data_IF_162698226194
#
_entry.id   IF_162698226194
#
_cell.length_a   1.000
_cell.length_b   1.000
_cell.length_c   1.000
_cell.angle_alpha   90.00
_cell.angle_beta   90.00
_cell.angle_gamma   90.00
#
_symmetry.space_group_name_H-M   'P 1'
#
loop_
_entity.id
_entity.type
_entity.pdbx_description
1 polymer ?
#
# COMPACT_ATOMS: atom_id res chain seq x y z
N UNK A 1 85.12 15.07 -49.15
CA UNK A 1 85.93 14.02 -50.26
C UNK A 1 86.99 12.93 -49.17
N UNK A 2 86.24 12.43 -48.57
CA UNK A 2 86.80 10.80 -47.71
C UNK A 2 86.07 9.92 -47.88
N UNK A 3 86.37 8.93 -48.73
CA UNK A 3 86.23 7.74 -48.57
C UNK A 3 86.26 6.82 -47.77
N UNK A 4 85.60 6.27 -47.10
CA UNK A 4 85.30 5.24 -46.00
C UNK A 4 85.62 3.96 -46.32
N UNK A 5 86.58 3.45 -46.83
CA UNK A 5 87.06 2.10 -46.60
C UNK A 5 87.30 1.18 -45.68
N UNK A 6 86.01 0.44 -45.46
CA UNK A 6 85.82 -0.33 -44.82
C UNK A 6 86.74 -1.94 -44.78
N UNK A 7 87.95 -2.07 -44.31
CA UNK A 7 88.43 -2.88 -44.28
C UNK A 7 88.09 -4.37 -44.02
N UNK A 8 87.89 -5.11 -45.16
CA UNK A 8 87.24 -6.11 -44.40
C UNK A 8 87.97 -8.05 -44.21
N UNK A 9 89.36 -6.97 -43.05
CA UNK A 9 90.08 -8.00 -43.05
C UNK A 9 90.42 -8.54 -41.48
N UNK A 10 89.17 -7.39 -40.77
CA UNK A 10 89.67 -7.29 -39.04
C UNK A 10 88.21 -8.18 -38.43
N UNK A 11 89.36 -9.21 -37.84
CA UNK A 11 88.56 -10.37 -37.09
C UNK A 11 87.32 -9.83 -36.46
N UNK A 12 86.92 -8.29 -35.79
CA UNK A 12 86.19 -7.77 -34.95
C UNK A 12 84.77 -7.41 -36.33
N UNK A 13 85.36 -7.00 -37.29
CA UNK A 13 84.65 -6.37 -38.21
C UNK A 13 82.83 -7.96 -39.07
N UNK A 14 83.95 -8.89 -39.05
CA UNK A 14 83.51 -10.65 -39.49
C UNK A 14 82.61 -10.90 -38.41
N UNK A 15 83.13 -11.01 -37.06
CA UNK A 15 82.63 -11.10 -35.91
C UNK A 15 80.97 -10.31 -35.86
N UNK A 16 81.07 -9.09 -35.85
CA UNK A 16 79.79 -8.03 -36.03
C UNK A 16 79.05 -7.85 -37.24
N UNK A 17 79.40 -8.66 -38.34
CA UNK A 17 78.28 -9.23 -39.56
C UNK A 17 77.68 -11.05 -38.97
N UNK A 18 78.75 -11.50 -38.65
CA UNK A 18 77.85 -12.56 -38.35
C UNK A 18 76.76 -12.72 -37.06
N UNK A 19 77.03 -11.72 -36.16
CA UNK A 19 75.91 -11.70 -34.95
C UNK A 19 75.03 -10.92 -35.57
N UNK A 20 75.13 -9.63 -36.37
CA UNK A 20 73.81 -9.24 -37.58
C UNK A 20 73.09 -10.26 -38.16
N UNK A 21 73.68 -11.47 -39.06
CA UNK A 21 73.04 -12.16 -39.58
C UNK A 21 72.57 -13.05 -38.45
N UNK A 22 72.83 -13.42 -37.39
CA UNK A 22 71.85 -14.59 -36.65
C UNK A 22 70.92 -13.38 -35.95
N UNK A 23 70.89 -12.65 -35.41
CA UNK A 23 70.06 -11.52 -35.27
C UNK A 23 68.90 -11.43 -36.50
N UNK A 24 69.02 -11.45 -37.80
CA UNK A 24 67.91 -11.00 -38.97
C UNK A 24 67.39 -12.52 -39.20
N UNK A 25 68.53 -13.29 -38.83
CA UNK A 25 67.62 -14.92 -38.56
C UNK A 25 66.78 -14.89 -37.32
N UNK A 26 66.86 -15.03 -36.30
CA UNK A 26 66.39 -14.80 -35.05
C UNK A 26 64.67 -13.55 -35.39
N UNK A 27 65.31 -12.50 -35.86
CA UNK A 27 63.73 -11.25 -36.41
C UNK A 27 63.26 -12.30 -36.96
N UNK A 28 63.62 -13.18 -38.57
CA UNK A 28 62.95 -13.18 -39.55
C UNK A 28 62.17 -14.92 -39.16
N UNK A 29 62.87 -15.55 -38.51
CA UNK A 29 61.79 -16.73 -37.51
C UNK A 29 61.20 -16.18 -36.63
N UNK A 30 61.03 -15.10 -35.81
CA UNK A 30 59.99 -14.39 -34.70
C UNK A 30 58.51 -14.24 -35.90
N UNK A 31 58.89 -13.31 -36.56
CA UNK A 31 58.37 -12.50 -37.66
C UNK A 31 56.78 -13.83 -38.69
N UNK A 32 57.92 -14.62 -38.98
CA UNK A 32 57.41 -16.11 -39.66
C UNK A 32 56.21 -16.69 -38.36
N UNK A 33 56.94 -17.03 -37.27
CA UNK A 33 56.02 -18.13 -36.44
C UNK A 33 55.10 -16.97 -35.87
N UNK A 34 54.92 -15.68 -36.11
CA UNK A 34 53.84 -14.73 -35.67
C UNK A 34 52.99 -14.56 -36.69
N UNK A 35 53.37 -14.53 -38.03
CA UNK A 35 52.25 -14.94 -39.00
C UNK A 35 51.65 -16.23 -39.00
N UNK A 36 52.69 -17.20 -38.76
CA UNK A 36 51.82 -18.97 -39.25
C UNK A 36 50.95 -18.62 -37.57
N UNK A 37 51.23 -18.09 -36.44
CA UNK A 37 50.46 -18.06 -35.20
C UNK A 37 49.06 -17.38 -35.56
N UNK A 38 49.00 -16.23 -35.98
CA UNK A 38 47.82 -15.41 -36.71
C UNK A 38 47.13 -15.98 -37.83
N UNK A 39 47.90 -16.51 -38.51
CA UNK A 39 47.02 -17.57 -39.45
C UNK A 39 46.16 -19.03 -38.69
N UNK A 40 46.75 -19.39 -37.59
CA UNK A 40 46.46 -20.96 -36.90
C UNK A 40 44.90 -19.92 -36.36
N UNK A 41 44.88 -18.71 -35.63
CA UNK A 41 43.89 -18.20 -34.30
C UNK A 41 42.98 -18.16 -35.70
N UNK A 42 43.05 -17.40 -36.79
CA UNK A 42 41.87 -16.93 -37.98
C UNK A 42 41.31 -18.19 -38.17
N UNK A 43 42.84 -19.57 -38.39
CA UNK A 43 41.47 -20.72 -38.99
C UNK A 43 41.31 -21.23 -37.52
N UNK A 44 41.49 -20.91 -36.19
CA UNK A 44 40.56 -21.32 -35.30
C UNK A 44 38.83 -20.80 -35.10
N UNK A 45 39.16 -19.57 -35.61
CA UNK A 45 37.81 -18.38 -35.00
C UNK A 45 37.05 -18.90 -36.56
N UNK A 46 37.63 -19.39 -37.76
CA UNK A 46 36.87 -19.58 -38.70
C UNK A 46 36.11 -20.88 -39.04
N UNK A 47 36.56 -21.67 -37.86
CA UNK A 47 35.86 -22.94 -37.66
C UNK A 47 34.12 -22.74 -37.16
N UNK A 48 33.12 -22.54 -37.97
CA UNK A 48 31.73 -21.92 -37.63
C UNK A 48 31.39 -23.16 -36.97
N UNK A 49 31.50 -23.00 -35.15
CA UNK A 49 31.03 -24.06 -33.86
C UNK A 49 29.21 -24.00 -34.15
N UNK A 50 29.01 -25.15 -35.03
CA UNK A 50 26.92 -25.20 -35.15
C UNK A 50 27.35 -25.29 -33.59
N UNK A 51 25.93 -24.47 -33.53
CA UNK A 51 25.52 -24.64 -31.71
C UNK A 51 24.32 -25.49 -31.81
N UNK A 52 24.47 -26.23 -30.86
CA UNK A 52 23.55 -27.15 -30.77
C UNK A 52 22.29 -26.24 -29.61
N UNK A 53 21.27 -26.46 -29.99
CA UNK A 53 19.87 -25.23 -29.51
C UNK A 53 18.87 -26.48 -29.27
N UNK A 54 18.22 -26.19 -28.57
CA UNK A 54 16.54 -26.63 -28.27
C UNK A 54 15.75 -25.48 -28.55
N UNK A 55 14.70 -25.63 -29.41
CA UNK A 55 13.51 -24.69 -29.85
C UNK A 55 12.37 -25.22 -29.32
N UNK A 56 11.52 -24.11 -29.57
CA UNK A 56 9.90 -24.06 -29.36
C UNK A 56 9.73 -23.64 -30.47
N UNK A 57 8.06 -23.58 -30.53
CA UNK A 57 7.65 -22.56 -31.48
C UNK A 57 6.37 -21.62 -30.25
N UNK A 58 6.20 -20.28 -30.58
CA UNK A 58 5.34 -19.17 -30.13
C UNK A 58 4.11 -20.41 -29.97
N UNK A 59 2.96 -20.13 -28.64
CA UNK A 59 1.81 -20.73 -28.54
C UNK A 59 0.80 -19.47 -28.10
N UNK A 60 -0.62 -19.87 -29.13
CA UNK A 60 -1.40 -18.92 -28.27
C UNK A 60 -2.28 -19.85 -27.05
N UNK A 61 -1.65 -18.70 -25.75
CA UNK A 61 -2.86 -19.28 -24.41
C UNK A 61 -3.43 -17.82 -23.67
N UNK A 62 -4.39 -18.40 -23.47
CA UNK A 62 -5.05 -18.16 -22.14
C UNK A 62 -3.87 -17.48 -20.50
N UNK A 63 -3.51 -16.31 -20.38
CA UNK A 63 -3.13 -15.78 -19.43
C UNK A 63 -3.47 -15.05 -18.65
N UNK A 64 -2.96 -15.66 -17.19
CA UNK A 64 -3.80 -14.65 -15.91
C UNK A 64 -2.59 -13.99 -15.56
N UNK A 65 -2.70 -12.26 -15.43
CA UNK A 65 -1.45 -11.61 -15.36
C UNK A 65 -1.43 -11.58 -14.07
N UNK A 66 -0.18 -11.31 -13.02
CA UNK A 66 -0.28 -11.46 -11.44
C UNK A 66 0.74 -10.40 -11.24
N UNK A 67 0.34 -9.63 -10.65
CA UNK A 67 1.00 -8.46 -10.24
C UNK A 67 0.99 -8.49 -8.94
N UNK A 68 2.88 -8.22 -8.00
CA UNK A 68 3.31 -7.88 -7.15
C UNK A 68 3.20 -6.45 -6.46
N UNK A 69 2.87 -6.28 -5.55
CA UNK A 69 2.96 -4.58 -5.02
C UNK A 69 2.92 -4.97 -3.31
N UNK A 70 3.25 -3.96 -2.82
CA UNK A 70 3.36 -3.80 -1.30
C UNK A 70 1.80 -2.97 -0.75
N UNK A 71 1.72 -3.29 0.51
CA UNK A 71 0.44 -2.75 1.18
C UNK A 71 0.57 -2.55 2.49
N UNK A 72 0.03 -1.96 3.54
CA UNK A 72 0.28 -1.79 4.86
C UNK A 72 -1.51 -2.39 5.40
N UNK A 73 -1.83 -3.05 6.27
CA UNK A 73 -2.79 -3.35 6.84
C UNK A 73 -3.00 -2.63 7.73
N UNK A 74 -4.38 -1.77 7.56
CA UNK A 74 -4.96 -0.57 8.59
C UNK A 74 -6.30 -1.13 9.26
N UNK A 75 -6.40 -0.53 10.37
CA UNK A 75 -7.68 -1.02 10.62
C UNK A 75 -8.67 -0.58 9.63
N UNK A 76 -10.01 -0.91 10.03
CA UNK A 76 -11.26 -0.56 9.27
C UNK A 76 -11.70 0.62 9.75
N UNK A 77 -11.32 0.67 10.75
CA UNK A 77 -11.69 2.57 12.08
C UNK A 77 -10.82 2.43 13.10
N UNK A 78 -9.84 3.69 12.71
CA UNK A 78 -9.69 3.70 14.00
C UNK A 78 -10.23 5.29 14.74
N UNK A 79 -9.97 5.66 15.77
CA UNK A 79 -9.91 6.79 16.31
C UNK A 79 -9.40 7.50 17.42
N UNK A 80 -9.63 8.58 18.18
CA UNK A 80 -9.24 9.70 18.84
C UNK A 80 -10.21 9.93 19.91
N UNK A 81 -10.36 8.84 20.98
CA UNK A 81 -11.42 9.12 21.99
C UNK A 81 -11.25 10.40 23.05
N UNK A 82 -11.63 11.92 23.22
CA UNK A 82 -11.45 12.48 24.02
C UNK A 82 -12.33 13.47 24.87
N UNK A 83 -11.57 14.22 26.15
CA UNK A 83 -12.69 14.41 26.99
C UNK A 83 -13.46 15.13 26.33
N UNK A 84 -14.33 15.44 26.59
CA UNK A 84 -16.15 15.93 26.89
C UNK A 84 -16.15 17.20 28.01
N UNK A 85 -15.18 16.94 28.74
CA UNK A 85 -15.49 17.77 30.10
C UNK A 85 -14.19 18.03 30.83
N UNK A 86 -13.79 19.07 30.94
CA UNK A 86 -13.00 19.27 31.76
C UNK A 86 -12.63 18.67 33.33
N UNK A 87 -11.68 17.71 33.71
CA UNK A 87 -11.48 17.47 34.87
C UNK A 87 -10.02 16.28 35.27
N UNK A 88 -9.71 16.26 36.55
CA UNK A 88 -8.91 15.17 36.66
C UNK A 88 -9.07 13.81 36.14
N UNK A 89 -8.42 13.25 35.97
CA UNK A 89 -8.53 11.23 35.77
C UNK A 89 -7.86 10.83 37.29
N UNK A 90 -9.86 10.38 37.53
CA UNK A 90 -9.57 9.60 38.95
C UNK A 90 -9.29 8.36 39.08
N UNK A 91 -9.75 7.69 37.68
CA UNK A 91 -9.38 5.63 37.40
C UNK A 91 -9.56 5.86 36.28
N UNK A 92 -8.49 4.54 35.30
CA UNK A 92 -8.52 4.33 34.25
C UNK A 92 -9.37 3.05 34.31
N UNK A 93 -10.35 2.50 33.66
CA UNK A 93 -10.96 1.49 34.06
C UNK A 93 -10.38 0.48 32.49
N UNK A 94 -9.63 0.66 31.76
CA UNK A 94 -9.23 -0.44 30.51
C UNK A 94 -7.38 -0.44 30.40
N UNK A 95 -6.79 -1.15 29.93
CA UNK A 95 -5.87 -0.64 29.68
C UNK A 95 -5.10 -1.16 27.98
N UNK A 96 -4.15 -0.82 27.57
CA UNK A 96 -3.97 -1.09 26.27
C UNK A 96 -3.93 -2.67 26.04
N UNK A 97 -4.52 -2.80 24.88
CA UNK A 97 -4.81 -4.13 24.46
C UNK A 97 -6.57 -4.75 24.77
N UNK A 98 -6.76 -4.01 25.87
CA UNK A 98 -8.50 -4.50 25.61
C UNK A 98 -9.38 -4.55 24.57
N UNK A 99 -10.09 -5.30 24.76
CA UNK A 99 -11.34 -5.45 23.51
C UNK A 99 -12.24 -4.21 24.73
N UNK A 100 -12.74 -3.39 24.17
CA UNK A 100 -13.83 -2.81 24.11
C UNK A 100 -15.33 -3.04 23.66
N UNK A 101 -16.39 -2.90 23.84
CA UNK A 101 -17.84 -2.86 23.26
C UNK A 101 -18.50 -1.41 23.04
N UNK A 102 -19.21 -0.86 22.19
CA UNK A 102 -19.81 0.60 22.30
C UNK A 102 -20.24 0.84 23.23
N UNK A 103 -19.90 2.45 23.84
CA UNK A 103 -20.34 2.77 25.28
C UNK A 103 -19.73 2.42 26.58
N UNK A 104 -19.09 1.22 26.24
CA UNK A 104 -18.08 0.59 27.56
C UNK A 104 -17.00 2.17 28.04
N UNK A 105 -17.21 2.18 29.40
CA UNK A 105 -16.37 2.98 30.23
C UNK A 105 -14.87 2.98 30.07
N UNK A 106 -13.97 3.94 29.84
CA UNK A 106 -12.72 3.73 29.80
C UNK A 106 -11.88 4.44 30.58
N UNK A 107 -12.40 5.31 31.51
CA UNK A 107 -11.91 6.22 32.05
C UNK A 107 -13.01 6.96 32.87
N UNK A 108 -12.63 7.59 34.28
CA UNK A 108 -13.59 8.54 35.02
C UNK A 108 -12.72 9.85 35.20
N UNK A 109 -13.55 11.23 35.37
CA UNK A 109 -12.77 11.86 35.46
C UNK A 109 -13.72 12.29 36.99
N UNK A 110 -12.96 13.16 37.74
CA UNK A 110 -13.32 13.63 39.04
C UNK A 110 -14.55 14.88 38.76
N UNK A 111 -15.72 13.79 39.82
CA UNK A 111 -17.21 14.42 39.39
C UNK A 111 -17.18 15.82 40.41
N UNK A 112 -16.85 16.03 41.55
CA UNK A 112 -17.12 16.80 42.52
C UNK A 112 -17.65 18.39 42.33
N UNK A 113 -17.10 18.96 40.83
CA UNK A 113 -17.72 20.25 40.35
C UNK A 113 -18.36 19.75 39.58
N UNK A 114 -18.80 18.71 38.88
CA UNK A 114 -19.95 18.42 37.95
C UNK A 114 -21.15 17.92 38.77
N UNK A 115 -21.32 17.48 39.96
CA UNK A 115 -22.22 17.17 40.74
C UNK A 115 -22.86 18.03 41.38
N UNK A 116 -22.55 18.68 41.95
CA UNK A 116 -22.63 20.32 42.84
C UNK A 116 -23.12 21.29 41.78
N UNK A 117 -22.71 20.78 40.59
CA UNK A 117 -23.54 21.75 39.14
C UNK A 117 -25.25 21.31 39.06
N UNK A 118 -25.15 19.84 38.92
CA UNK A 118 -26.49 19.30 38.73
C UNK A 118 -27.46 19.24 40.01
N UNK A 119 -26.60 19.52 41.10
CA UNK A 119 -27.70 18.77 42.60
C UNK A 119 -28.12 21.23 42.03
N UNK A 120 -27.74 21.56 41.74
CA UNK A 120 -28.08 23.15 41.92
C UNK A 120 -28.79 23.53 40.27
N UNK A 121 -28.86 23.35 39.28
CA UNK A 121 -29.62 23.09 37.87
C UNK A 121 -31.15 22.22 38.54
N UNK A 122 -30.52 21.21 39.30
CA UNK A 122 -31.88 20.31 39.50
C UNK A 122 -32.62 21.42 40.83
N UNK A 123 -32.35 21.68 41.76
CA UNK A 123 -33.43 22.68 42.76
C UNK A 123 -33.70 23.89 41.83
N UNK A 124 -33.03 24.56 40.76
CA UNK A 124 -33.63 25.43 40.01
C UNK A 124 -34.97 25.07 38.79
N UNK A 125 -34.80 23.56 38.29
CA UNK A 125 -35.47 23.31 37.51
C UNK A 125 -37.20 23.26 38.93
N UNK A 126 -36.85 22.17 39.71
CA UNK A 126 -38.06 22.49 40.44
C UNK A 126 -38.61 23.22 41.63
N UNK A 127 -37.99 24.28 41.39
CA UNK A 127 -38.56 25.65 42.31
C UNK A 127 -39.51 26.40 40.64
N UNK A 128 -38.59 26.01 39.50
CA UNK A 128 -39.45 26.81 38.03
C UNK A 128 -40.91 25.81 37.95
N UNK A 129 -40.56 24.33 38.33
CA UNK A 129 -42.05 23.61 37.87
C UNK A 129 -43.04 24.03 38.99
N UNK A 130 -42.53 24.40 40.25
CA UNK A 130 -43.72 25.17 41.77
C UNK A 130 -43.97 25.80 41.11
N UNK A 131 -43.14 26.84 40.44
CA UNK A 131 -44.01 28.33 40.29
C UNK A 131 -44.96 28.32 39.24
N UNK A 132 -44.47 27.10 37.88
CA UNK A 132 -45.82 26.76 37.04
C UNK A 132 -46.96 26.21 37.35
N UNK A 133 -46.65 25.20 38.49
CA UNK A 133 -48.07 24.61 38.83
C UNK A 133 -48.79 26.20 40.35
N UNK A 134 -48.37 26.95 40.31
CA UNK A 134 -48.66 28.21 41.35
C UNK A 134 -49.64 28.81 40.08
N UNK A 135 -48.69 29.03 38.98
CA UNK A 135 -49.30 30.18 37.84
C UNK A 135 -50.58 29.85 37.11
N UNK A 136 -50.78 28.45 37.00
CA UNK A 136 -51.65 27.19 36.35
C UNK A 136 -52.76 27.43 37.66
N UNK A 137 -52.55 27.42 39.19
CA UNK A 137 -53.82 27.44 39.71
C UNK A 137 -54.37 28.56 40.07
N UNK A 138 -53.64 29.80 40.05
CA UNK A 138 -54.48 31.13 40.56
C UNK A 138 -54.74 31.62 38.38
N UNK A 139 -54.72 31.17 37.91
CA UNK A 139 -55.06 31.62 36.35
C UNK A 139 -56.52 30.47 36.68
N UNK A 140 -56.04 29.52 37.06
CA UNK A 140 -57.76 28.65 36.88
C UNK A 140 -59.17 29.15 38.22
N UNK A 141 -58.46 29.40 39.14
CA UNK A 141 -59.02 30.33 39.64
C UNK A 141 -59.91 31.70 39.35
N UNK A 142 -58.75 32.18 38.49
CA UNK A 142 -59.03 33.90 38.07
C UNK A 142 -59.93 33.60 37.01
N UNK A 143 -60.43 32.75 36.23
CA UNK A 143 -61.29 32.19 35.62
C UNK A 143 -62.43 31.83 35.67
N UNK A 144 -62.50 31.59 37.00
CA UNK A 144 -63.99 30.84 37.76
C UNK A 144 -64.02 32.38 38.13
N UNK A 145 -63.71 33.40 38.57
CA UNK A 145 -64.02 34.58 39.26
C UNK A 145 -64.41 35.37 38.38
N UNK A 146 -63.82 35.48 36.57
CA UNK A 146 -64.24 36.67 36.14
C UNK A 146 -65.64 36.28 35.09
N UNK A 147 -65.90 34.72 35.73
CA UNK A 147 -66.88 34.26 34.75
C UNK A 147 -67.78 34.41 35.50
N UNK A 148 -67.70 34.45 36.88
CA UNK A 148 -68.67 35.56 37.98
C UNK A 148 -68.88 36.70 38.25
N UNK A 149 -68.47 37.90 37.16
CA UNK A 149 -68.13 38.92 37.48
C UNK A 149 -67.28 39.20 38.27
N UNK A 150 -66.43 38.81 39.37
CA UNK A 150 -65.58 39.13 40.95
C UNK A 150 -64.61 39.56 40.37
N UNK A 151 -63.73 39.81 39.19
CA UNK A 151 -62.60 40.57 38.37
C UNK A 151 -62.61 40.96 37.16
N UNK A 152 -61.28 41.35 37.15
CA UNK A 152 -61.28 42.67 35.94
C UNK A 152 -61.28 41.54 34.73
N UNK A 153 -60.91 42.16 33.69
CA UNK A 153 -60.39 41.08 32.41
C UNK A 153 -58.92 41.59 32.27
N UNK A 154 -58.86 42.53 32.66
CA UNK A 154 -56.96 42.87 32.92
C UNK A 154 -56.71 41.87 33.95
N UNK A 155 -57.10 42.44 35.13
CA UNK A 155 -56.66 40.82 36.03
C UNK A 155 -56.96 39.23 35.72
N UNK A 156 -57.60 39.10 35.09
CA UNK A 156 -57.31 38.18 34.55
C UNK A 156 -56.53 37.65 33.16
N UNK A 157 -56.16 38.95 32.13
CA UNK A 157 -55.15 38.72 31.38
C UNK A 157 -53.48 39.07 31.67
N UNK A 158 -53.31 39.32 32.97
CA UNK A 158 -52.35 39.57 34.37
C UNK A 158 -52.30 38.16 34.44
N UNK A 159 -52.80 37.06 34.64
CA UNK A 159 -52.48 35.97 35.38
C UNK A 159 -52.44 34.77 34.07
N UNK A 160 -52.62 35.11 32.98
CA UNK A 160 -51.76 34.44 31.78
C UNK A 160 -50.81 35.35 31.48
N UNK A 161 -50.30 36.09 31.27
CA UNK A 161 -48.65 36.66 30.85
C UNK A 161 -48.21 36.03 32.25
N UNK A 162 -48.61 35.54 33.61
CA UNK A 162 -48.06 35.45 34.36
C UNK A 162 -47.82 33.82 34.24
N UNK A 163 -48.69 32.53 33.79
CA UNK A 163 -48.72 31.83 33.63
C UNK A 163 -47.66 31.97 32.15
N UNK A 164 -47.65 32.38 31.23
CA UNK A 164 -46.74 31.96 30.09
C UNK A 164 -45.27 32.43 30.30
N UNK A 165 -45.07 33.49 31.62
CA UNK A 165 -43.80 33.78 32.09
C UNK A 165 -43.28 32.47 32.68
N UNK A 166 -44.48 32.41 33.88
CA UNK A 166 -43.73 31.12 34.52
C UNK A 166 -43.17 29.22 33.81
N UNK A 167 -44.24 29.46 32.35
CA UNK A 167 -43.69 28.86 31.48
C UNK A 167 -42.56 28.25 30.81
N UNK A 168 -41.66 29.91 30.04
CA UNK A 168 -40.42 30.45 29.81
C UNK A 168 -39.43 30.03 30.76
N UNK A 169 -40.02 30.56 32.21
CA UNK A 169 -38.97 29.99 33.38
C UNK A 169 -38.09 28.53 33.48
N UNK A 170 -39.78 27.96 33.40
CA UNK A 170 -39.38 26.15 33.05
C UNK A 170 -38.55 25.87 32.33
N UNK A 171 -39.06 26.30 30.87
CA UNK A 171 -38.35 26.03 30.01
C UNK A 171 -36.47 26.31 29.95
N UNK A 172 -36.36 27.00 30.69
CA UNK A 172 -35.23 28.12 30.68
C UNK A 172 -33.87 26.96 31.82
N UNK A 173 -35.07 26.92 32.60
CA UNK A 173 -34.41 25.66 33.78
C UNK A 173 -34.12 24.33 33.61
N UNK A 174 -35.01 24.22 32.84
CA UNK A 174 -34.87 22.55 32.04
C UNK A 174 -33.54 22.93 31.16
N UNK A 175 -33.54 23.57 30.60
CA UNK A 175 -32.38 23.69 29.52
C UNK A 175 -31.01 23.67 30.58
N UNK A 176 -30.65 24.10 31.37
CA UNK A 176 -29.70 24.04 32.65
C UNK A 176 -29.77 22.80 32.87
N UNK A 177 -30.94 22.50 33.55
CA UNK A 177 -30.42 20.98 34.36
C UNK A 177 -29.88 19.93 33.11
N UNK A 178 -30.58 20.37 31.80
CA UNK A 178 -30.03 18.88 30.46
C UNK A 178 -28.51 19.36 30.74
N UNK A 179 -28.28 20.51 29.97
CA UNK A 179 -26.75 21.15 30.57
C UNK A 179 -25.69 20.48 31.65
N UNK A 180 -26.40 20.68 32.81
CA UNK A 180 -25.65 20.13 33.56
C UNK A 180 -25.45 17.99 34.13
N UNK A 181 -26.93 17.61 33.29
CA UNK A 181 -26.80 16.25 33.15
C UNK A 181 -26.06 15.83 32.29
N UNK A 182 -25.46 16.64 30.81
CA UNK A 182 -24.57 16.54 29.94
C UNK A 182 -23.02 16.39 30.16
N UNK A 183 -23.18 17.78 31.55
CA UNK A 183 -21.18 17.79 31.61
C UNK A 183 -21.25 16.40 32.80
N UNK A 184 -22.29 15.95 33.58
CA UNK A 184 -21.63 15.12 34.70
C UNK A 184 -21.80 13.57 33.49
N UNK A 185 -22.55 13.44 32.58
CA UNK A 185 -22.25 12.01 31.70
C UNK A 185 -20.53 12.25 31.31
N UNK A 186 -20.40 13.24 30.72
CA UNK A 186 -19.20 13.44 30.15
C UNK A 186 -17.95 12.93 30.65
N UNK A 187 -18.05 13.05 32.44
CA UNK A 187 -17.16 12.82 33.51
C UNK A 187 -16.92 11.20 32.98
N UNK A 188 -17.68 10.93 32.58
CA UNK A 188 -17.32 8.91 32.20
C UNK A 188 -17.35 8.89 30.81
N UNK A 189 -15.35 8.84 30.04
CA UNK A 189 -15.43 8.86 29.32
C UNK A 189 -16.18 7.57 28.36
N UNK A 190 -16.54 7.30 27.19
CA UNK A 190 -17.11 6.03 27.14
C UNK A 190 -16.51 5.91 25.42
N UNK A 191 -16.15 4.51 24.80
CA UNK A 191 -16.00 4.82 23.39
C UNK A 191 -17.26 4.69 22.59
N UNK A 192 -16.87 5.25 21.29
CA UNK A 192 -18.03 5.19 20.92
C UNK A 192 -18.77 4.17 19.75
N UNK A 193 -17.44 2.97 19.70
CA UNK A 193 -17.35 1.67 18.87
C UNK A 193 -16.87 1.02 19.55
N UNK A 194 -17.32 -0.53 19.00
CA UNK A 194 -16.27 -1.27 19.26
C UNK A 194 -15.29 -1.49 19.16
N UNK A 195 -13.92 -2.13 19.55
CA UNK A 195 -12.45 -1.98 18.87
C UNK A 195 -11.65 -2.70 20.66
N UNK A 196 -10.23 -2.58 20.27
CA UNK A 196 -9.38 -2.66 20.69
C UNK A 196 -8.48 -1.31 21.10
N UNK A 197 -8.06 -1.20 22.82
CA UNK A 197 -7.57 0.34 23.00
C UNK A 197 -6.13 0.05 22.53
N UNK A 198 -5.88 0.75 21.05
CA UNK A 198 -4.70 0.88 21.21
C UNK A 198 -3.71 1.61 21.19
N UNK A 199 -4.21 2.95 22.27
CA UNK A 199 -3.29 3.87 23.22
C UNK A 199 -3.49 4.14 24.01
N UNK A 200 -3.25 4.68 25.04
CA UNK A 200 -3.86 5.36 26.27
C UNK A 200 -2.28 6.63 26.63
N UNK A 201 -2.68 7.91 26.40
CA UNK A 201 -2.57 8.71 26.11
C UNK A 201 -1.82 9.45 28.04
N UNK A 202 -2.41 9.33 28.67
CA UNK A 202 -2.29 9.87 30.04
C UNK A 202 -2.12 8.75 30.84
N UNK A 203 -1.99 9.20 32.38
CA UNK A 203 -2.04 8.51 33.60
C UNK A 203 -3.36 9.05 34.57
N UNK A 204 -3.49 8.33 35.66
CA UNK A 204 -4.69 8.70 36.65
C UNK A 204 -3.62 9.90 37.04
N UNK A 205 -4.54 10.85 37.37
CA UNK A 205 -4.29 12.17 38.26
C UNK A 205 -3.24 13.24 36.94
N UNK A 206 -3.19 12.56 35.96
CA UNK A 206 -3.40 13.75 35.00
C UNK A 206 -5.00 14.82 34.68
N UNK A 207 -4.57 15.93 34.67
CA UNK A 207 -5.65 17.11 34.40
C UNK A 207 -6.68 17.28 33.07
N UNK A 208 -7.34 16.73 32.09
CA UNK A 208 -7.77 16.76 30.92
C UNK A 208 -8.77 17.75 30.39
N UNK A 209 -8.37 18.47 29.91
CA UNK A 209 -8.83 19.87 29.09
C UNK A 209 -10.28 19.15 27.96
N UNK A 210 -11.31 19.87 27.98
CA UNK A 210 -12.12 19.44 26.70
C UNK A 210 -11.38 19.16 25.44
N UNK A 211 -11.81 18.02 24.67
CA UNK A 211 -10.62 17.89 23.33
C UNK A 211 -9.35 17.39 23.73
N UNK A 212 -9.22 17.26 25.25
CA UNK A 212 -7.73 16.68 25.25
C UNK A 212 -7.67 14.70 24.68
N UNK A 213 -7.70 14.60 23.50
CA UNK A 213 -7.29 12.62 23.33
C UNK A 213 -6.95 11.91 24.09
N UNK A 214 -7.68 11.07 24.82
CA UNK A 214 -7.11 10.40 25.99
C UNK A 214 -6.82 8.74 25.92
N UNK A 215 -7.44 8.32 24.43
CA UNK A 215 -7.19 6.80 24.46
C UNK A 215 -7.49 6.97 23.03
N UNK A 216 -6.79 5.89 22.11
CA UNK A 216 -7.03 5.66 20.81
C UNK A 216 -7.44 4.56 20.71
N UNK A 217 -8.89 3.94 20.02
CA UNK A 217 -9.61 3.03 19.86
C UNK A 217 -9.54 2.68 18.27
N UNK A 218 -9.15 0.91 18.26
CA UNK A 218 -9.25 0.58 16.78
C UNK A 218 -10.18 -0.50 16.38
N UNK A 219 -10.75 -0.85 15.45
CA UNK A 219 -11.71 -1.52 14.95
C UNK A 219 -10.52 -2.37 14.20
N UNK A 220 -10.28 -4.11 14.39
CA UNK A 220 -9.62 -5.02 13.74
C UNK A 220 -9.97 -6.20 13.21
N UNK A 221 -11.76 -6.07 13.38
CA UNK A 221 -12.71 -7.14 12.59
C UNK A 221 -12.27 -7.31 11.71
N UNK A 222 -11.89 -5.94 10.71
CA UNK A 222 -11.77 -6.09 9.85
C UNK A 222 -10.48 -5.31 8.89
N UNK A 223 -9.55 -5.86 8.50
CA UNK A 223 -8.47 -4.92 8.03
C UNK A 223 -8.76 -4.26 6.50
N UNK A 224 -8.18 -2.92 5.88
CA UNK A 224 -8.03 -2.41 5.01
C UNK A 224 -6.84 -2.45 4.23
N UNK A 225 -6.31 -3.56 3.63
CA UNK A 225 -5.08 -3.41 2.81
C UNK A 225 -4.88 -1.84 1.89
N UNK A 226 -4.16 -0.92 1.93
CA UNK A 226 -4.26 0.08 0.66
C UNK A 226 -2.60 -0.27 0.15
N UNK A 227 -2.93 -0.34 -1.27
CA UNK A 227 -2.12 -0.97 -2.26
C UNK A 227 -1.80 0.29 -3.51
N UNK A 228 -0.41 0.92 -3.67
CA UNK A 228 -0.25 1.57 -4.92
C UNK A 228 -0.44 1.03 -6.09
N UNK A 229 -1.14 0.97 -6.99
CA UNK A 229 -1.23 0.36 -8.01
C UNK A 229 -0.81 1.94 -9.10
N UNK A 230 0.44 1.63 -10.19
CA UNK A 230 0.99 2.46 -11.13
C UNK A 230 -0.20 2.25 -12.24
N UNK A 231 -0.10 3.07 -12.96
CA UNK A 231 -1.48 3.76 -14.26
C UNK A 231 -1.70 2.61 -14.75
N UNK A 232 0.02 2.20 -14.96
CA UNK A 232 0.07 0.73 -16.63
C UNK A 232 -0.79 -0.18 -15.98
N UNK A 233 -1.01 -0.55 -14.34
CA UNK A 233 -1.80 -1.76 -14.46
C UNK A 233 -3.33 -1.52 -14.20
N UNK A 234 -3.99 -0.09 -13.70
CA UNK A 234 -5.33 -0.21 -13.12
C UNK A 234 -6.14 -0.47 -13.89
N UNK A 235 -5.77 -0.37 -15.07
CA UNK A 235 -6.94 -0.93 -16.09
C UNK A 235 -7.48 -2.44 -16.14
N UNK A 236 -5.62 -2.91 -16.12
CA UNK A 236 -5.83 -4.39 -15.80
C UNK A 236 -6.92 -5.03 -14.33
N UNK A 237 -7.02 -4.45 -13.74
CA UNK A 237 -7.99 -4.76 -11.82
C UNK A 237 -8.85 -4.02 -11.90
N UNK A 238 -9.98 -4.82 -11.25
CA UNK A 238 -11.45 -4.48 -10.82
C UNK A 238 -11.56 -4.93 -9.62
N UNK A 239 -12.29 -3.82 -9.28
CA UNK A 239 -13.22 -3.81 -8.06
C UNK A 239 -13.91 -5.31 -7.71
N UNK A 240 -14.14 -5.83 -6.50
CA UNK A 240 -14.66 -7.72 -6.82
C UNK A 240 -13.26 -8.62 -7.14
N UNK A 241 -12.13 -8.18 -7.71
CA UNK A 241 -11.01 -8.69 -7.29
C UNK A 241 -10.21 -9.31 -5.83
N UNK A 242 -10.18 -10.73 -6.36
CA UNK A 242 -9.34 -10.98 -5.45
C UNK A 242 -7.69 -10.94 -5.44
N UNK A 243 -7.33 -10.41 -3.97
CA UNK A 243 -5.78 -10.34 -3.49
C UNK A 243 -5.41 -11.18 -2.70
N UNK A 244 -4.06 -12.12 -3.64
CA UNK A 244 -3.55 -12.96 -2.11
C UNK A 244 -2.28 -11.81 -1.32
N UNK A 245 -2.82 -12.32 -0.04
CA UNK A 245 -1.09 -11.33 0.51
C UNK A 245 -0.72 -12.49 1.23
N UNK A 246 1.11 -11.96 1.54
CA UNK A 246 2.08 -12.77 2.60
C UNK A 246 2.10 -11.41 3.16
N UNK A 247 2.31 -12.31 4.40
CA UNK A 247 2.54 -11.22 5.86
C UNK A 247 3.96 -11.80 6.14
N UNK A 248 4.83 -11.39 5.91
CA UNK A 248 6.10 -11.85 6.01
C UNK A 248 6.83 -11.76 7.88
N UNK A 249 5.89 -11.05 8.80
CA UNK A 249 5.98 -11.33 9.86
C UNK A 249 5.23 -12.28 10.38
N UNK A 250 4.55 -13.42 10.08
CA UNK A 250 4.04 -14.38 10.60
C UNK A 250 4.47 -15.52 10.10
N UNK A 251 4.69 -16.51 10.77
CA UNK A 251 4.89 -17.63 10.35
C UNK A 251 4.23 -19.41 10.25
N UNK A 252 4.28 -20.19 9.62
CA UNK A 252 3.24 -21.01 8.81
C UNK A 252 2.65 -20.87 7.76
N UNK A 253 1.42 -21.27 7.97
CA UNK A 253 -0.04 -21.28 6.57
C UNK A 253 -0.23 -19.75 7.03
N UNK A 254 -0.20 -19.02 8.12
CA UNK A 254 -1.22 -17.92 8.74
C UNK A 254 -0.68 -17.26 7.66
N UNK A 255 0.27 -16.49 7.40
CA UNK A 255 1.10 -15.79 6.99
C UNK A 255 0.30 -15.31 5.20
N UNK A 256 -0.61 -16.02 4.93
CA UNK A 256 -0.82 -16.37 3.55
C UNK A 256 -2.50 -15.57 3.93
N UNK A 257 -2.94 -14.11 3.87
CA UNK A 257 -4.72 -14.42 3.46
C UNK A 257 -5.21 -14.00 2.38
N UNK A 258 -6.16 -14.14 1.96
CA UNK A 258 -6.70 -13.32 1.18
C UNK A 258 -7.50 -12.04 1.18
N UNK A 259 -7.77 -11.18 0.64
CA UNK A 259 -9.12 -10.21 0.18
C UNK A 259 -9.64 -9.69 -1.12
N UNK A 260 -10.58 -8.98 -0.97
CA UNK A 260 -11.30 -8.39 -2.00
C UNK A 260 -11.20 -6.79 -2.04
N UNK A 261 -11.06 -6.62 -3.36
CA UNK A 261 -10.85 -5.21 -3.83
C UNK A 261 -12.40 -4.43 -3.27
N UNK A 262 -12.16 -3.32 -3.04
CA UNK A 262 -13.84 -2.98 -2.74
C UNK A 262 -13.88 -1.26 -2.90
N UNK A 263 -12.74 -0.68 -3.36
CA UNK A 263 -12.47 0.55 -3.86
C UNK A 263 -11.39 0.42 -4.39
N UNK A 264 -11.20 0.84 -5.51
CA UNK A 264 -9.88 1.40 -5.73
C UNK A 264 -10.47 3.22 -6.57
N UNK A 265 -9.38 4.43 -6.03
CA UNK A 265 -9.71 6.05 -6.51
C UNK A 265 -9.57 6.33 -7.91
N UNK A 266 -10.49 7.09 -8.31
CA UNK A 266 -10.46 7.12 -9.47
C UNK A 266 -9.94 8.54 -10.09
N UNK A 267 -8.81 8.79 -9.13
CA UNK A 267 -7.54 10.00 -9.01
C UNK A 267 -6.29 9.58 -8.68
N UNK A 268 -5.58 9.22 -9.50
CA UNK A 268 -3.71 9.13 -9.19
C UNK A 268 -2.96 9.80 -8.08
N UNK A 269 -2.52 9.77 -7.16
CA UNK A 269 -1.51 10.59 -6.63
C UNK A 269 -0.44 11.33 -6.88
N UNK A 270 -0.39 12.08 -7.02
CA UNK A 270 1.17 12.95 -7.72
C UNK A 270 1.85 12.80 -6.80
N UNK A 271 3.47 12.78 -6.83
CA UNK A 271 4.28 12.68 -8.07
C UNK A 271 4.09 11.12 -8.39
N UNK A 272 3.99 10.02 -7.71
CA UNK A 272 4.04 8.51 -8.12
C UNK A 272 3.02 8.08 -9.20
N UNK A 273 2.39 8.79 -9.19
CA UNK A 273 1.21 8.27 -10.54
C UNK A 273 0.36 7.05 -9.83
N UNK A 274 0.37 6.33 -8.58
CA UNK A 274 -0.18 5.41 -8.30
C UNK A 274 -1.60 5.99 -8.19
N UNK A 275 -2.23 4.71 -8.29
CA UNK A 275 -3.92 4.82 -7.96
C UNK A 275 -4.19 3.69 -6.43
N UNK A 276 -4.66 4.34 -5.19
CA UNK A 276 -4.71 3.51 -4.30
C UNK A 276 -6.25 3.08 -4.44
N UNK A 277 -5.90 1.28 -4.60
CA UNK A 277 -6.52 0.55 -3.95
C UNK A 277 -6.65 0.01 -2.74
N UNK A 278 -8.01 -0.32 -2.00
CA UNK A 278 -8.65 -0.95 -0.71
C UNK A 278 -8.97 -2.04 -1.31
N UNK A 279 -8.64 -3.15 -0.40
CA UNK A 279 -8.82 -4.25 0.22
C UNK A 279 -9.14 -4.75 1.46
N UNK A 280 -10.23 -5.16 1.55
CA UNK A 280 -11.01 -5.59 2.99
C UNK A 280 -10.52 -6.92 3.12
N UNK A 281 -10.15 -7.42 4.40
CA UNK A 281 -9.39 -8.82 4.63
C UNK A 281 -10.24 -9.05 5.96
N UNK A 282 -11.05 -10.21 5.97
CA UNK A 282 -11.73 -10.25 7.60
C UNK A 282 -10.15 -10.69 8.45
N UNK A 283 -10.75 -10.51 9.58
CA UNK A 283 -9.95 -10.63 11.23
C UNK A 283 -10.70 -11.15 12.21
N UNK A 284 -11.58 -11.79 11.98
CA UNK A 284 -12.48 -12.35 12.78
C UNK A 284 -11.59 -13.45 13.81
N UNK A 285 -10.39 -14.10 13.84
CA UNK A 285 -9.91 -14.94 14.74
C UNK A 285 -8.75 -13.45 15.32
N UNK A 286 -8.75 -12.48 14.68
CA UNK A 286 -7.98 -11.43 15.50
C UNK A 286 -6.12 -11.66 15.25
N UNK A 287 -6.00 -12.68 14.60
CA UNK A 287 -4.67 -12.65 14.61
C UNK A 287 -3.83 -11.89 13.41
N UNK A 288 -4.50 -11.01 12.56
CA UNK A 288 -4.09 -10.13 11.90
C UNK A 288 -3.68 -8.74 12.82
N UNK A 289 -2.91 -7.78 12.83
CA UNK A 289 -2.38 -6.81 13.57
C UNK A 289 -2.35 -5.70 12.57
N UNK A 290 -2.99 -4.68 12.86
CA UNK A 290 -2.75 -3.46 12.32
C UNK A 290 -1.63 -2.62 12.11
N UNK A 291 -0.88 -2.06 10.91
CA UNK A 291 0.09 -1.44 10.90
C UNK A 291 1.01 -2.94 9.66
N UNK A 292 0.47 -3.63 10.04
CA UNK A 292 1.50 -4.57 9.60
C UNK A 292 2.19 -4.51 8.24
N UNK A 293 2.90 -4.51 7.45
CA UNK A 293 3.38 -4.78 5.73
C UNK A 293 2.74 -5.70 5.66
N UNK A 294 2.91 -6.18 4.15
CA UNK A 294 2.11 -7.28 3.59
C UNK A 294 2.73 -7.03 1.90
N UNK A 295 2.94 -8.40 1.63
CA UNK A 295 3.44 -8.38 0.00
C UNK A 295 2.07 -8.60 -0.55
N UNK A 296 1.26 -8.30 -1.41
CA UNK A 296 -0.08 -8.13 -2.32
C UNK A 296 0.44 -8.82 -3.28
N UNK A 297 -0.39 -9.86 -4.55
CA UNK A 297 -0.27 -10.57 -5.40
C UNK A 297 -1.83 -10.17 -5.92
N UNK A 298 -2.02 -9.48 -6.77
CA UNK A 298 -3.33 -9.10 -7.57
C UNK A 298 -3.44 -10.14 -8.77
N UNK A 299 -4.86 -10.51 -8.89
CA UNK A 299 -4.48 -11.78 -10.10
C UNK A 299 -5.62 -10.77 -11.07
N UNK A 300 -5.19 -10.29 -12.33
CA UNK A 300 -6.05 -9.60 -13.25
C UNK A 300 -6.85 -10.24 -13.98
N UNK A 301 -7.29 -9.56 -14.80
CA UNK A 301 -8.46 -10.36 -15.48
C UNK A 301 -7.51 -11.02 -16.87
N UNK A 302 -8.05 -12.67 -16.80
CA UNK A 302 -7.52 -13.28 -18.18
C UNK A 302 -7.58 -12.68 -19.76
N UNK A 303 -6.12 -12.58 -20.23
CA UNK A 303 -6.23 -12.60 -21.59
C UNK A 303 -6.30 -13.20 -22.25
N UNK A 304 -7.53 -13.76 -23.34
CA UNK A 304 -7.15 -14.71 -23.99
C UNK A 304 -6.63 -14.51 -25.41
N UNK A 305 -6.13 -15.92 -26.09
CA UNK A 305 -5.89 -16.13 -27.11
C UNK A 305 -4.61 -15.15 -27.31
N UNK A 306 -3.48 -14.86 -26.93
CA UNK A 306 -2.36 -14.37 -26.79
C UNK A 306 -1.39 -14.96 -26.89
N UNK A 307 -0.13 -14.28 -27.97
CA UNK A 307 0.63 -15.36 -28.19
C UNK A 307 1.89 -15.39 -27.37
N UNK A 308 2.57 -16.30 -26.76
CA UNK A 308 3.24 -16.30 -25.92
C UNK A 308 4.46 -17.11 -26.00
N UNK A 309 5.59 -16.94 -25.35
CA UNK A 309 7.16 -17.72 -25.55
C UNK A 309 7.71 -17.97 -24.24
N UNK A 310 8.71 -19.06 -24.19
CA UNK A 310 9.14 -19.11 -22.61
C UNK A 310 9.75 -18.31 -22.20
N UNK A 311 9.73 -17.76 -20.85
CA UNK A 311 10.62 -17.15 -20.71
C UNK A 311 11.93 -16.78 -20.65
N UNK A 312 12.76 -18.22 -21.16
CA UNK A 312 14.10 -18.79 -21.41
C UNK A 312 14.34 -18.45 -22.73
N UNK A 313 13.39 -18.12 -23.74
CA UNK A 313 13.51 -17.40 -24.98
C UNK A 313 14.03 -16.31 -25.27
N UNK A 314 14.01 -15.48 -23.88
CA UNK A 314 14.07 -14.15 -24.00
C UNK A 314 15.36 -13.75 -23.73
N UNK A 315 16.04 -12.84 -24.51
CA UNK A 315 17.29 -12.25 -24.26
C UNK A 315 18.13 -10.62 -24.87
N UNK A 316 18.32 -10.18 -23.61
CA UNK A 316 19.13 -8.93 -23.99
C UNK A 316 19.77 -8.82 -24.61
N UNK A 317 19.59 -7.93 -25.55
CA UNK A 317 20.75 -7.30 -26.28
C UNK A 317 20.86 -5.92 -26.91
N UNK A 318 21.83 -5.07 -26.31
CA UNK A 318 21.52 -3.75 -27.06
C UNK A 318 20.30 -3.08 -26.17
N UNK A 319 20.15 -3.04 -24.63
CA UNK A 319 18.97 -2.88 -24.26
C UNK A 319 17.74 -2.90 -24.65
N UNK A 320 17.73 -3.96 -25.75
CA UNK A 320 16.50 -4.65 -26.23
C UNK A 320 16.02 -6.24 -26.13
N UNK A 321 14.97 -6.58 -25.72
CA UNK A 321 14.46 -7.59 -25.81
C UNK A 321 14.55 -8.02 -26.46
N UNK A 322 15.04 -9.40 -27.30
CA UNK A 322 15.31 -10.00 -28.52
C UNK A 322 14.92 -11.43 -28.11
N UNK A 323 14.33 -12.04 -29.52
CA UNK A 323 14.81 -13.85 -29.36
C UNK A 323 15.98 -14.08 -30.43
N UNK A 324 16.02 -15.10 -30.47
CA UNK A 324 16.45 -16.10 -31.46
C UNK A 324 15.81 -16.96 -32.41
N UNK A 325 15.06 -16.74 -33.84
CA UNK A 325 14.89 -17.47 -34.73
C UNK A 325 15.66 -18.55 -35.20
N UNK A 326 15.00 -20.02 -35.95
CA UNK A 326 15.68 -20.67 -36.44
C UNK A 326 15.27 -20.09 -38.08
N UNK A 327 16.06 -20.25 -39.14
CA UNK A 327 16.03 -19.72 -40.64
C UNK A 327 16.25 -20.27 -41.22
N UNK A 328 16.22 -21.21 -41.67
CA UNK A 328 16.95 -22.03 -43.18
C UNK A 328 18.32 -22.93 -42.17
N UNK A 329 18.46 -23.29 -41.18
CA UNK A 329 19.49 -23.71 -40.38
C UNK A 329 20.24 -22.13 -39.74
N UNK A 330 19.81 -21.42 -39.61
CA UNK A 330 20.99 -19.87 -39.05
C UNK A 330 20.24 -19.06 -38.24
N UNK A 331 20.72 -18.84 -36.98
CA UNK A 331 20.25 -18.39 -36.13
C UNK A 331 19.73 -16.85 -36.46
N UNK A 332 18.43 -16.36 -36.57
CA UNK A 332 18.43 -14.34 -36.78
C UNK A 332 17.64 -14.05 -35.16
N UNK A 333 18.30 -12.43 -35.21
CA UNK A 333 18.04 -12.20 -34.28
C UNK A 333 16.72 -10.95 -34.30
N UNK A 334 15.52 -11.45 -33.70
CA UNK A 334 14.25 -10.22 -33.78
C UNK A 334 14.36 -9.52 -32.39
N UNK A 335 13.64 -8.52 -32.68
CA UNK A 335 13.11 -7.54 -31.74
C UNK A 335 12.06 -8.01 -30.88
N UNK A 336 12.08 -7.87 -30.27
CA UNK A 336 10.42 -8.54 -29.04
C UNK A 336 9.38 -6.96 -28.86
N UNK A 337 8.50 -6.60 -29.20
CA UNK A 337 7.76 -6.24 -28.27
C UNK A 337 6.79 -6.99 -27.44
N UNK A 338 7.28 -6.91 -26.19
CA UNK A 338 6.41 -7.81 -25.20
C UNK A 338 5.60 -6.81 -24.44
N UNK A 339 4.60 -7.78 -23.87
CA UNK A 339 3.25 -7.14 -23.07
C UNK A 339 4.04 -7.54 -21.15
N UNK A 340 2.73 -8.62 -20.85
CA UNK A 340 3.09 -9.11 -19.54
C UNK A 340 4.25 -10.37 -19.57
N UNK A 341 5.19 -10.13 -18.95
CA UNK A 341 6.17 -10.97 -17.80
C UNK A 341 5.64 -11.87 -17.17
N UNK A 342 5.45 -12.82 -17.12
CA UNK A 342 5.36 -13.68 -16.58
C UNK A 342 6.15 -14.71 -15.64
N UNK A 343 6.44 -15.89 -15.23
CA UNK A 343 7.40 -16.32 -14.49
C UNK A 343 7.64 -17.30 -15.39
N UNK A 344 6.86 -17.96 -16.16
CA UNK A 344 7.54 -18.91 -16.76
C UNK A 344 7.36 -18.51 -18.67
N UNK A 345 5.93 -17.64 -18.67
CA UNK A 345 6.11 -17.05 -20.24
C UNK A 345 6.28 -15.86 -20.52
N UNK A 346 6.13 -15.14 -21.09
CA UNK A 346 6.28 -13.93 -22.03
C UNK A 346 5.38 -13.77 -22.84
N UNK A 347 4.58 -12.79 -22.64
CA UNK A 347 3.32 -11.96 -23.66
C UNK A 347 4.05 -11.31 -24.96
N UNK A 348 3.93 -11.35 -25.97
CA UNK A 348 4.89 -11.18 -27.78
C UNK A 348 3.22 -10.19 -28.14
N UNK A 349 3.81 -8.74 -27.90
CA UNK A 349 2.55 -7.97 -29.03
C UNK A 349 2.85 -7.77 -30.39
N UNK A 350 4.56 -7.94 -30.36
CA UNK A 350 4.96 -8.12 -32.32
C UNK A 350 6.47 -8.97 -32.11
N UNK A 351 6.81 -8.60 -33.23
CA UNK A 351 8.24 -9.05 -33.65
C UNK A 351 8.59 -10.31 -33.79
N UNK A 352 7.64 -11.78 -33.89
CA UNK A 352 7.58 -12.58 -34.33
C UNK A 352 5.98 -13.20 -34.32
N UNK A 353 5.84 -14.25 -35.24
CA UNK A 353 4.92 -15.05 -35.26
C UNK A 353 4.53 -16.61 -34.80
N UNK A 354 3.40 -17.25 -34.97
CA UNK A 354 3.62 -18.75 -34.11
C UNK A 354 4.38 -19.90 -35.09
N UNK A 355 4.33 -19.16 -36.21
CA UNK A 355 5.19 -20.19 -37.45
C UNK A 355 6.95 -20.13 -37.03
N UNK A 356 7.35 -19.21 -36.11
CA UNK A 356 8.79 -19.51 -36.50
C UNK A 356 9.26 -20.28 -35.02
N UNK A 357 10.08 -20.26 -35.27
CA UNK A 357 11.05 -21.75 -34.95
C UNK A 357 12.11 -20.91 -33.75
N UNK A 358 11.80 -20.95 -32.38
CA UNK A 358 12.36 -20.08 -31.21
C UNK A 358 13.35 -20.63 -30.97
N UNK A 359 14.37 -20.26 -30.00
CA UNK A 359 15.91 -21.14 -29.56
C UNK A 359 15.19 -20.59 -27.79
N UNK A 360 15.03 -21.38 -27.45
CA UNK A 360 15.29 -21.65 -25.82
C UNK A 360 15.50 -21.93 -24.95
N UNK A 361 16.72 -22.77 -25.76
CA UNK A 361 17.93 -23.13 -24.82
C UNK A 361 19.47 -23.35 -26.09
N UNK A 362 20.34 -22.85 -25.37
CA UNK A 362 21.64 -22.95 -26.44
C UNK A 362 21.81 -21.12 -26.49
N UNK A 363 20.88 -20.50 -25.83
CA UNK A 363 21.07 -19.23 -26.86
C UNK A 363 21.93 -18.40 -26.37
N UNK A 364 22.88 -18.25 -25.76
CA UNK A 364 24.30 -18.09 -24.88
C UNK A 364 25.96 -18.34 -25.85
N UNK A 365 25.49 -19.43 -26.98
CA UNK A 365 26.38 -20.15 -27.37
C UNK A 365 26.28 -19.59 -29.18
N UNK A 366 24.68 -19.05 -29.17
CA UNK A 366 24.18 -18.67 -30.92
C UNK A 366 24.82 -17.28 -30.89
N UNK A 367 25.35 -16.98 -32.07
CA UNK A 367 25.74 -15.73 -32.74
C UNK A 367 24.87 -15.54 -33.89
N UNK A 368 24.28 -14.08 -34.27
CA UNK A 368 23.34 -13.50 -34.97
C UNK A 368 24.07 -13.95 -36.71
N UNK A 369 23.65 -14.81 -37.68
CA UNK A 369 24.11 -15.49 -38.42
C UNK A 369 25.01 -17.25 -38.38
N UNK A 370 24.73 -17.19 -37.28
CA UNK A 370 25.39 -18.65 -37.19
C UNK A 370 24.94 -19.79 -37.34
N UNK A 371 25.42 -20.76 -37.57
CA UNK A 371 24.52 -22.00 -38.05
C UNK A 371 24.22 -22.58 -37.07
N UNK A 372 23.45 -23.64 -36.63
CA UNK A 372 22.57 -23.74 -35.49
C UNK A 372 22.16 -25.47 -35.60
N UNK A 373 22.18 -26.18 -35.00
CA UNK A 373 21.93 -27.78 -34.73
C UNK A 373 20.75 -27.74 -34.02
N UNK A 374 19.39 -28.11 -34.17
CA UNK A 374 18.37 -28.55 -33.35
C UNK A 374 18.55 -29.82 -32.73
N UNK A 375 18.97 -29.43 -31.14
CA UNK A 375 18.73 -30.91 -30.64
C UNK A 375 17.01 -31.80 -30.54
N UNK A 376 16.90 -32.57 -30.84
CA UNK A 376 15.76 -32.84 -30.33
C UNK A 376 15.55 -33.34 -29.26
#
# INVERSE_FOLDING_TARGET
>A
FGGFFMNFHDKRVRIALLILAVLLVIIGFRIVSNIMARNAEAKRSGQERVAVVTTSHAQRKTIVPKFKFAGTLDPVWQADVAAKVDGRIERILVNEGDAVSAGDALLLLEQTDTGAGLLTAKGAYIDAETNLQKAQADLARYEILYKEGAVSKESLDNMRFALTNARGKLDAAKGGLDAALSKQSGTTVTTPRAGIVRKRYYQEGYYAKTGTALFNIADISTLLAKIDIPEGYVQSISVGGTVDFTIPSMSGNDKHVTGTITRISPVATLPSRTFEAEVSISNDDGRLRGGVYADAVITASPKENVLTVPLSAIVMRDDQRTVYVVENGIAVRKVLSVGYIGEETVEILGGITESDTIIVGGQNKVREGGQVKISE
#
